data_IF_744364773413
#
_entry.id   IF_744364773413
#
_cell.length_a   1.000
_cell.length_b   1.000
_cell.length_c   1.000
_cell.angle_alpha   90.00
_cell.angle_beta   90.00
_cell.angle_gamma   90.00
#
_symmetry.space_group_name_H-M   'P 1'
#
loop_
_entity.id
_entity.type
_entity.pdbx_description
1 polymer ?
#
# COMPACT_ATOMS: atom_id res chain seq x y z
N UNK A 1 -8.17 -3.01 -13.24
CA UNK A 1 -9.24 -3.13 -11.98
C UNK A 1 -10.53 -2.94 -12.48
N UNK A 2 -11.06 -3.76 -12.28
CA UNK A 2 -12.67 -3.52 -12.29
C UNK A 2 -12.49 -2.25 -11.31
N UNK A 3 -13.36 -1.00 -11.61
CA UNK A 3 -13.53 0.22 -11.67
C UNK A 3 -14.45 -0.15 -9.89
N UNK A 4 -14.23 0.30 -8.89
CA UNK A 4 -14.96 0.16 -7.85
C UNK A 4 -16.33 0.90 -8.41
N UNK A 5 -17.38 0.41 -8.65
CA UNK A 5 -18.92 0.63 -8.78
C UNK A 5 -19.22 2.29 -8.22
N UNK A 6 -18.67 3.17 -8.80
CA UNK A 6 -18.91 4.75 -7.83
C UNK A 6 -20.21 5.12 -7.65
N UNK A 7 -20.94 4.66 -8.76
CA UNK A 7 -22.30 4.85 -8.56
C UNK A 7 -23.36 4.18 -7.25
N UNK A 8 -22.68 3.42 -6.57
CA UNK A 8 -23.49 3.59 -4.99
C UNK A 8 -23.15 4.69 -3.85
N UNK A 9 -22.44 5.68 -4.40
CA UNK A 9 -22.44 7.11 -3.97
C UNK A 9 -22.75 8.33 -4.42
N UNK A 10 -24.09 8.29 -4.31
CA UNK A 10 -24.69 9.69 -4.67
C UNK A 10 -23.77 11.09 -4.94
N UNK A 11 -22.62 11.13 -4.15
CA UNK A 11 -22.24 12.20 -3.88
C UNK A 11 -21.00 12.34 -4.98
N UNK A 12 -20.55 11.25 -4.90
CA UNK A 12 -19.57 10.67 -5.91
C UNK A 12 -19.18 11.28 -8.00
N UNK A 13 -18.42 12.04 -7.95
CA UNK A 13 -18.46 13.06 -9.43
C UNK A 13 -16.99 12.98 -9.65
N UNK A 14 -15.87 11.77 -9.67
CA UNK A 14 -15.22 11.91 -10.02
C UNK A 14 -15.01 10.48 -11.14
N UNK A 15 -14.23 10.64 -12.16
CA UNK A 15 -13.97 9.54 -12.71
C UNK A 15 -12.76 8.99 -13.17
N UNK A 16 -12.05 7.90 -13.23
CA UNK A 16 -11.04 7.18 -13.88
C UNK A 16 -11.23 7.20 -14.75
N UNK A 17 -9.34 7.76 -15.70
CA UNK A 17 -8.98 7.44 -17.31
C UNK A 17 -8.54 6.41 -17.57
N UNK A 18 -7.67 5.55 -16.35
CA UNK A 18 -6.96 4.82 -16.42
C UNK A 18 -5.64 4.88 -17.12
N UNK A 19 -5.17 6.17 -17.41
CA UNK A 19 -4.41 6.76 -17.75
C UNK A 19 -3.04 6.95 -17.34
N UNK A 20 -3.05 6.84 -15.80
CA UNK A 20 -1.75 6.17 -15.17
C UNK A 20 -1.77 4.76 -14.70
N UNK A 21 -0.99 4.27 -15.28
CA UNK A 21 -0.62 2.90 -15.06
C UNK A 21 0.75 2.51 -14.05
N UNK A 22 1.03 1.32 -14.36
CA UNK A 22 2.33 1.10 -14.04
C UNK A 22 3.90 1.87 -14.01
N UNK A 23 3.78 1.64 -15.50
CA UNK A 23 5.09 2.51 -16.26
C UNK A 23 5.17 3.81 -16.60
N UNK A 24 3.88 4.74 -16.49
CA UNK A 24 3.73 6.18 -15.92
C UNK A 24 3.84 6.18 -14.74
N UNK A 25 3.16 5.48 -13.52
CA UNK A 25 3.84 5.48 -11.72
C UNK A 25 5.13 5.33 -11.79
N UNK A 26 5.98 4.58 -12.63
CA UNK A 26 7.76 4.43 -12.57
C UNK A 26 8.23 5.45 -12.94
N UNK A 27 7.62 5.85 -13.74
CA UNK A 27 8.70 7.37 -14.52
C UNK A 27 8.27 8.04 -13.33
N UNK A 28 7.11 8.80 -12.75
CA UNK A 28 6.63 9.52 -11.81
C UNK A 28 8.13 9.30 -10.33
N UNK A 29 8.29 8.13 -10.34
CA UNK A 29 9.26 7.75 -9.27
C UNK A 29 10.92 8.11 -9.63
N UNK A 30 10.77 7.63 -10.79
CA UNK A 30 12.08 8.13 -11.09
C UNK A 30 12.39 9.90 -11.47
N UNK A 31 11.74 10.43 -11.73
CA UNK A 31 11.55 12.16 -11.58
C UNK A 31 11.50 12.55 -10.59
N UNK A 32 10.96 11.87 -9.57
CA UNK A 32 10.85 12.34 -8.08
C UNK A 32 12.43 11.89 -7.54
N UNK A 33 12.91 11.07 -8.17
CA UNK A 33 14.05 10.14 -7.44
C UNK A 33 14.35 9.19 -6.19
N UNK A 34 12.33 8.68 -6.34
CA UNK A 34 12.00 7.90 -5.55
C UNK A 34 12.25 6.29 -5.59
N UNK A 35 12.12 5.82 -5.23
CA UNK A 35 11.72 4.15 -5.09
C UNK A 35 10.68 3.73 -5.88
N UNK A 36 9.93 2.98 -6.24
CA UNK A 36 8.52 2.48 -6.25
C UNK A 36 8.18 1.27 -5.52
N UNK A 37 7.17 1.50 -4.84
CA UNK A 37 6.52 0.45 -4.02
C UNK A 37 4.99 0.71 -4.41
N UNK A 38 4.56 -0.58 -5.36
CA UNK A 38 3.36 -0.73 -5.98
C UNK A 38 2.47 -1.73 -5.07
N UNK A 39 1.36 -1.71 -4.73
CA UNK A 39 0.84 -2.18 -3.86
C UNK A 39 -0.53 -3.31 -4.94
N UNK A 40 -0.10 -4.58 -4.68
CA UNK A 40 -0.86 -5.61 -5.74
C UNK A 40 -2.30 -6.05 -4.80
N UNK A 41 -3.06 -6.00 -6.03
CA UNK A 41 -4.44 -6.58 -6.31
C UNK A 41 -4.11 -8.72 -5.58
N UNK A 42 -4.32 -9.05 -4.62
CA UNK A 42 -4.35 -10.41 -4.32
C UNK A 42 -5.61 -11.64 -4.64
N UNK A 43 -6.50 -10.66 -5.72
CA UNK A 43 -7.84 -11.02 -5.91
C UNK A 43 -8.33 -11.20 -5.44
N UNK A 44 -8.62 -10.05 -4.34
CA UNK A 44 -9.96 -9.70 -3.62
C UNK A 44 -10.39 -8.13 -3.75
N UNK A 45 -11.51 -8.05 -3.44
CA UNK A 45 -12.42 -6.76 -3.74
C UNK A 45 -12.34 -6.08 -2.35
N UNK A 46 -12.31 -4.43 -2.51
CA UNK A 46 -12.29 -4.20 -0.89
C UNK A 46 -13.45 -4.45 -0.10
N UNK A 47 -13.15 -4.83 1.08
CA UNK A 47 -14.60 -5.11 1.95
C UNK A 47 -15.57 -4.36 2.29
N UNK A 48 -15.03 -2.98 1.97
CA UNK A 48 -15.85 -2.09 2.67
C UNK A 48 -17.26 -1.72 1.05
N UNK A 49 -16.66 -2.53 -0.17
CA UNK A 49 -17.58 -2.35 -0.90
C UNK A 49 -18.60 -3.61 -1.86
N UNK A 50 -17.91 -4.77 -1.55
CA UNK A 50 -17.70 -6.07 -1.95
C UNK A 50 -17.75 -7.17 -1.39
N UNK A 51 -17.98 -8.29 -1.47
CA UNK A 51 -17.97 -9.75 -0.87
C UNK A 51 -16.90 -10.37 -2.09
N UNK A 52 -17.13 -10.18 -2.87
CA UNK A 52 -16.35 -10.63 -4.36
C UNK A 52 -14.89 -11.07 -4.14
N UNK A 53 -14.54 -12.42 -4.49
CA UNK A 53 -13.55 -12.85 -4.47
C UNK A 53 -12.90 -14.19 -4.97
N UNK A 54 -11.90 -13.73 -5.81
CA UNK A 54 -11.26 -14.93 -6.47
C UNK A 54 -11.25 -16.05 -5.99
N UNK A 55 -11.37 -17.40 -6.26
CA UNK A 55 -11.01 -18.90 -5.04
C UNK A 55 -8.98 -19.36 -5.37
N UNK A 56 -8.82 -19.20 -4.54
CA UNK A 56 -7.35 -19.13 -3.71
C UNK A 56 -7.00 -20.65 -4.76
N UNK A 57 -7.74 -21.06 -4.85
CA UNK A 57 -7.33 -22.69 -5.76
C UNK A 57 -7.53 -22.62 -6.95
N UNK A 58 -7.86 -21.43 -8.04
CA UNK A 58 -8.11 -21.50 -8.90
C UNK A 58 -6.64 -21.30 -9.77
N UNK A 59 -7.16 -21.10 -11.11
CA UNK A 59 -6.16 -20.64 -12.33
C UNK A 59 -6.73 -19.19 -12.54
N UNK A 60 -7.50 -18.69 -12.03
CA UNK A 60 -7.57 -17.37 -12.16
C UNK A 60 -6.33 -16.60 -10.55
N UNK A 61 -6.30 -17.62 -9.66
CA UNK A 61 -5.54 -17.01 -9.13
C UNK A 61 -4.09 -16.85 -8.97
N UNK A 62 -3.75 -18.29 -9.78
CA UNK A 62 -1.96 -18.06 -10.06
C UNK A 62 -2.02 -16.82 -11.23
N UNK A 63 -2.98 -16.70 -11.96
CA UNK A 63 -2.92 -15.37 -12.95
C UNK A 63 -2.14 -13.88 -12.35
N UNK A 64 -3.23 -13.91 -10.99
CA UNK A 64 -2.47 -12.65 -10.39
C UNK A 64 -1.10 -12.95 -9.64
N UNK A 65 -0.87 -14.27 -9.43
CA UNK A 65 0.70 -14.48 -8.64
C UNK A 65 1.67 -13.67 -9.80
N UNK A 66 1.29 -14.70 -11.16
CA UNK A 66 1.58 -14.68 -12.33
C UNK A 66 2.26 -12.63 -13.01
N UNK A 67 1.16 -12.36 -12.92
CA UNK A 67 1.12 -10.60 -12.69
C UNK A 67 2.10 -10.36 -12.31
N UNK A 68 2.31 -10.32 -10.51
CA UNK A 68 3.05 -10.10 -10.05
C UNK A 68 4.60 -9.85 -10.53
N UNK A 69 5.21 -11.58 -10.97
CA UNK A 69 6.14 -11.67 -11.51
C UNK A 69 6.65 -10.79 -12.94
N UNK A 70 5.64 -11.05 -13.53
CA UNK A 70 5.40 -9.89 -14.61
C UNK A 70 5.75 -8.03 -14.59
N UNK A 71 5.18 -7.77 -13.78
CA UNK A 71 5.28 -7.11 -13.08
C UNK A 71 7.03 -6.33 -12.28
N UNK A 72 7.50 -7.27 -11.83
CA UNK A 72 9.08 -6.88 -11.11
C UNK A 72 9.59 -7.19 -12.42
N UNK A 73 9.33 -7.96 -13.81
CA UNK A 73 10.31 -8.37 -14.67
C UNK A 73 10.13 -6.96 -15.57
N UNK A 74 8.99 -6.20 -15.50
CA UNK A 74 9.03 -5.38 -16.31
C UNK A 74 9.30 -4.04 -15.84
N UNK A 75 9.62 -4.09 -14.27
CA UNK A 75 10.38 -2.90 -13.33
C UNK A 75 12.04 -3.37 -13.58
N UNK A 76 12.52 -4.24 -13.69
CA UNK A 76 13.68 -4.60 -13.49
C UNK A 76 14.62 -5.54 -14.48
N UNK A 77 13.69 -5.88 -15.12
CA UNK A 77 14.44 -7.60 -15.90
C UNK A 77 15.21 -6.66 -17.37
N UNK A 78 15.93 -7.17 -18.15
CA UNK A 78 16.71 -7.15 -18.94
C UNK A 78 16.05 -6.90 -20.20
N UNK A 79 16.67 -5.87 -21.23
CA UNK A 79 15.73 -5.64 -22.30
C UNK A 79 15.89 -6.86 -23.37
N UNK A 80 15.92 -8.28 -23.02
CA UNK A 80 16.11 -8.90 -24.03
C UNK A 80 14.87 -10.56 -23.16
N UNK A 81 14.47 -10.44 -22.15
CA UNK A 81 13.72 -10.60 -21.61
C UNK A 81 12.11 -10.01 -21.83
N UNK A 82 10.90 -11.02 -21.58
CA UNK A 82 9.83 -10.80 -22.28
C UNK A 82 9.08 -8.88 -21.98
N UNK A 83 9.04 -9.14 -20.16
CA UNK A 83 8.69 -7.72 -20.37
C UNK A 83 9.82 -6.62 -20.07
N UNK A 84 11.28 -6.52 -19.79
CA UNK A 84 11.68 -5.84 -19.89
C UNK A 84 12.24 -5.52 -21.28
N UNK A 85 11.88 -6.38 -22.52
CA UNK A 85 11.55 -5.97 -23.93
C UNK A 85 10.45 -5.09 -24.10
N UNK A 86 9.50 -5.18 -23.62
CA UNK A 86 8.05 -4.27 -23.73
C UNK A 86 8.71 -2.84 -23.06
N UNK A 87 8.96 -2.46 -22.08
CA UNK A 87 9.79 -1.57 -21.24
C UNK A 87 10.57 -1.09 -22.35
N UNK A 88 11.72 -1.54 -22.87
CA UNK A 88 12.59 -0.69 -23.31
C UNK A 88 11.59 -0.48 -25.19
N UNK A 89 10.75 -1.23 -25.09
CA UNK A 89 9.97 -0.57 -26.38
C UNK A 89 9.07 0.59 -26.39
N UNK A 90 8.21 0.96 -24.91
CA UNK A 90 7.87 1.54 -24.49
C UNK A 90 8.09 3.17 -24.43
N UNK A 91 9.91 3.42 -24.58
CA UNK A 91 10.92 4.14 -24.48
C UNK A 91 11.70 4.14 -23.27
N UNK A 92 11.58 2.97 -22.61
CA UNK A 92 12.43 3.21 -21.05
C UNK A 92 13.37 1.84 -20.90
N UNK A 93 14.71 1.46 -21.98
CA UNK A 93 14.91 0.70 -21.68
C UNK A 93 16.09 0.19 -20.17
N UNK A 94 16.32 0.81 -19.61
CA UNK A 94 17.16 0.60 -18.30
C UNK A 94 16.16 0.33 -17.20
N UNK A 95 16.08 -0.71 -16.32
CA UNK A 95 15.58 -0.77 -15.08
C UNK A 95 15.48 0.32 -14.34
N UNK A 96 13.59 0.45 -14.08
CA UNK A 96 13.49 1.27 -12.64
C UNK A 96 13.81 1.12 -11.71
N UNK A 97 14.54 -0.17 -11.05
CA UNK A 97 14.86 -0.30 -9.69
C UNK A 97 13.98 -0.78 -8.97
N UNK A 98 12.87 -1.44 -9.08
CA UNK A 98 12.00 -1.62 -8.27
C UNK A 98 12.58 -2.42 -6.50
N UNK A 99 12.65 -2.34 -5.63
CA UNK A 99 13.32 -3.01 -4.09
C UNK A 99 11.98 -3.41 -3.57
N UNK A 100 10.87 -3.20 -3.89
CA UNK A 100 9.21 -3.23 -2.98
C UNK A 100 8.32 -3.51 -3.33
N UNK A 101 7.67 -4.03 -3.11
CA UNK A 101 6.46 -4.71 -3.60
C UNK A 101 5.04 -4.86 -2.30
N UNK A 102 4.25 -4.63 -2.29
CA UNK A 102 2.92 -4.75 -1.12
C UNK A 102 2.01 -5.83 -1.78
N UNK A 103 1.50 -6.80 -0.84
CA UNK A 103 1.24 -7.80 -1.43
C UNK A 103 -0.11 -8.12 -0.45
N UNK A 104 -1.47 -7.48 -1.12
CA UNK A 104 -2.69 -7.38 -0.63
C UNK A 104 -3.14 -5.55 -0.04
N UNK A 105 -3.89 -5.54 0.67
CA UNK A 105 -4.82 -3.76 0.88
C UNK A 105 -5.54 -4.11 2.27
N UNK A 106 -5.63 -3.93 3.34
CA UNK A 106 -6.62 -3.34 3.89
C UNK A 106 -7.53 -4.87 3.99
N UNK A 107 -7.35 -6.60 4.37
CA UNK A 107 -7.81 -7.86 4.54
C UNK A 107 -8.31 -7.70 6.14
N UNK A 108 -9.84 -8.11 5.86
CA UNK A 108 -9.93 -8.29 7.04
C UNK A 108 -10.95 -9.78 7.51
N UNK A 109 -11.09 -10.38 8.71
CA UNK A 109 -12.27 -11.20 8.78
C UNK A 109 -11.89 -12.61 7.82
N UNK A 110 -13.10 -12.64 6.80
CA UNK A 110 -13.03 -14.37 6.17
C UNK A 110 -12.06 -13.84 5.63
N UNK A 111 -11.56 -12.98 4.08
CA UNK A 111 -10.91 -12.70 3.51
C UNK A 111 -9.21 -12.74 4.10
N UNK A 112 -9.17 -12.13 5.49
CA UNK A 112 -8.11 -12.31 6.35
C UNK A 112 -7.56 -13.88 6.36
N UNK A 113 -8.27 -14.87 6.54
CA UNK A 113 -8.05 -15.91 6.71
C UNK A 113 -7.51 -16.84 5.80
N UNK A 114 -8.03 -16.56 4.25
CA UNK A 114 -7.51 -16.91 3.00
C UNK A 114 -6.00 -15.81 2.82
N UNK A 115 -6.30 -14.29 3.55
CA UNK A 115 -4.99 -13.77 2.99
C UNK A 115 -3.52 -14.81 3.62
N UNK A 116 -3.57 -15.39 4.56
CA UNK A 116 -2.06 -16.12 4.62
C UNK A 116 -1.93 -16.83 3.68
N UNK A 117 -2.49 -17.64 3.31
CA UNK A 117 -2.14 -18.50 1.97
C UNK A 117 -2.45 -17.61 0.87
N UNK A 118 -2.69 -17.12 0.69
CA UNK A 118 -2.53 -15.66 -0.35
C UNK A 118 -1.16 -15.42 -0.69
N UNK A 119 -1.26 -14.37 0.79
CA UNK A 119 0.03 -14.44 0.82
C UNK A 119 1.54 -15.05 0.43
N UNK A 120 1.17 -16.20 1.03
CA UNK A 120 2.36 -16.89 1.20
C UNK A 120 2.57 -17.80 -0.24
N UNK A 121 1.58 -17.87 -1.18
CA UNK A 121 1.63 -18.06 -2.24
C UNK A 121 2.58 -17.10 -3.15
N UNK A 122 1.93 -16.08 -2.85
CA UNK A 122 2.71 -14.87 -3.68
C UNK A 122 4.60 -14.68 -3.22
N UNK A 123 4.18 -14.66 -2.02
CA UNK A 123 5.92 -14.69 -1.36
C UNK A 123 6.53 -15.85 -2.31
N UNK A 124 6.06 -17.24 -1.93
CA UNK A 124 6.82 -18.40 -2.34
C UNK A 124 7.12 -18.12 -3.55
N UNK A 125 6.75 -17.48 -4.74
CA UNK A 125 6.37 -17.76 -6.28
C UNK A 125 7.48 -16.47 -6.23
N UNK A 126 7.41 -15.49 -5.45
CA UNK A 126 8.78 -14.10 -5.71
C UNK A 126 9.63 -14.44 -5.33
N UNK A 127 10.14 -14.90 -4.32
CA UNK A 127 11.13 -15.25 -3.73
C UNK A 127 11.84 -16.41 -4.54
N UNK A 128 11.20 -17.30 -5.24
CA UNK A 128 11.78 -18.28 -5.74
C UNK A 128 12.67 -17.50 -7.11
N UNK A 129 12.18 -16.45 -7.72
CA UNK A 129 12.56 -16.19 -8.96
C UNK A 129 13.58 -14.33 -8.65
N UNK A 130 12.78 -13.90 -7.49
CA UNK A 130 13.35 -12.04 -7.32
C UNK A 130 13.63 -12.19 -5.81
N UNK A 131 14.60 -12.98 -5.02
CA UNK A 131 14.58 -13.12 -3.56
C UNK A 131 14.99 -11.54 -2.70
N UNK A 132 15.68 -10.96 -4.11
CA UNK A 132 16.22 -9.58 -3.47
C UNK A 132 14.63 -8.62 -3.67
N UNK A 133 13.71 -9.12 -3.81
CA UNK A 133 12.19 -7.74 -3.63
C UNK A 133 12.01 -8.20 -2.28
N UNK A 134 12.09 -7.03 -1.16
CA UNK A 134 11.36 -6.99 -0.34
C UNK A 134 9.76 -6.70 -0.59
N UNK A 135 9.46 -7.60 0.20
CA UNK A 135 7.73 -7.64 0.19
C UNK A 135 7.22 -7.53 1.89
N UNK A 136 5.74 -6.57 1.18
CA UNK A 136 5.27 -5.46 2.45
C UNK A 136 3.96 -6.87 2.62
N UNK A 137 3.60 -7.10 3.59
CA UNK A 137 2.21 -7.33 4.17
C UNK A 137 1.31 -6.34 4.47
N UNK A 138 -0.04 -6.81 4.91
CA UNK A 138 -0.97 -5.81 5.62
C UNK A 138 -1.78 -6.25 7.07
N UNK A 139 -2.17 -5.36 7.64
CA UNK A 139 -2.43 -5.92 9.22
C UNK A 139 -3.93 -5.18 9.24
N UNK A 140 -3.95 -5.29 7.95
CA UNK A 140 -5.64 -4.43 7.81
C UNK A 140 -6.09 -3.35 8.31
N UNK A 141 -7.63 -2.61 8.08
CA UNK A 141 -7.64 -1.03 8.15
C UNK A 141 -7.49 -0.41 9.58
N UNK A 142 -7.47 -1.22 10.31
CA UNK A 142 -7.75 -0.45 11.85
C UNK A 142 -6.22 -1.48 12.22
N UNK A 143 -6.33 -0.04 13.90
CA UNK A 143 -5.23 -0.59 14.49
C UNK A 143 -5.97 -0.63 15.85
N UNK A 144 -5.67 -1.37 17.10
CA UNK A 144 -5.86 -1.45 18.12
C UNK A 144 -7.63 -2.92 18.48
N UNK A 145 -7.17 -3.32 17.39
CA UNK A 145 -8.10 -4.45 17.41
C UNK A 145 -7.81 -5.94 16.89
N UNK A 146 -8.44 -7.03 17.12
CA UNK A 146 -7.97 -8.47 17.22
C UNK A 146 -7.46 -8.67 15.86
N UNK A 147 -7.76 -8.19 14.79
CA UNK A 147 -7.25 -8.22 13.15
C UNK A 147 -6.11 -8.06 13.41
N UNK A 148 -5.36 -6.53 13.56
CA UNK A 148 -4.11 -5.88 14.09
C UNK A 148 -3.07 -7.26 14.56
N UNK A 149 -3.54 -7.15 15.66
CA UNK A 149 -2.98 -8.23 16.71
C UNK A 149 -2.68 -9.40 16.32
N UNK A 150 -3.86 -10.24 15.21
CA UNK A 150 -3.74 -11.67 14.49
C UNK A 150 -2.52 -11.03 13.66
N UNK A 151 -2.47 -9.89 12.61
CA UNK A 151 -2.12 -10.18 11.79
C UNK A 151 -0.33 -10.10 12.09
N UNK A 152 -0.44 -9.24 12.57
CA UNK A 152 1.21 -8.69 13.54
C UNK A 152 2.00 -9.97 13.90
N UNK A 153 0.68 -11.02 14.86
CA UNK A 153 1.46 -12.23 15.34
C UNK A 153 2.06 -12.97 14.55
N UNK A 154 1.14 -12.97 13.30
CA UNK A 154 1.45 -13.99 12.14
C UNK A 154 2.62 -13.63 11.42
N UNK A 155 2.69 -11.99 10.99
CA UNK A 155 4.52 -12.18 10.42
C UNK A 155 5.41 -12.49 11.48
N UNK A 156 5.21 -12.28 12.44
CA UNK A 156 6.71 -12.32 13.91
C UNK A 156 6.82 -13.59 13.56
N UNK A 157 5.88 -14.31 13.85
CA UNK A 157 6.43 -15.90 14.00
C UNK A 157 6.69 -16.53 12.62
N UNK A 158 6.12 -16.29 11.53
CA UNK A 158 6.72 -16.43 10.03
C UNK A 158 8.58 -15.62 10.07
N UNK A 159 8.57 -14.07 10.51
CA UNK A 159 9.91 -13.67 10.10
C UNK A 159 11.06 -14.66 11.09
N UNK A 160 10.44 -15.09 12.00
CA UNK A 160 11.22 -16.40 13.06
C UNK A 160 11.85 -17.81 12.54
N UNK A 161 11.18 -18.08 11.51
CA UNK A 161 11.58 -19.41 10.45
C UNK A 161 12.35 -18.41 9.02
N UNK A 162 11.52 -17.75 8.53
CA UNK A 162 12.66 -17.21 7.29
C UNK A 162 12.09 -15.32 7.49
N UNK A 163 13.79 -14.34 8.26
CA UNK A 163 13.61 -13.37 8.42
C UNK A 163 13.50 -12.26 7.03
N UNK A 164 13.04 -12.94 5.76
CA UNK A 164 12.65 -12.80 4.36
C UNK A 164 11.87 -12.55 4.12
N UNK A 165 10.31 -13.45 5.00
CA UNK A 165 9.06 -14.03 5.16
C UNK A 165 8.43 -12.27 4.28
N UNK A 166 8.42 -11.31 5.20
CA UNK A 166 8.07 -9.86 5.14
C UNK A 166 9.25 -8.97 5.12
N UNK A 167 9.14 -7.61 4.89
CA UNK A 167 10.42 -6.56 5.23
C UNK A 167 9.34 -5.86 6.17
N UNK A 168 7.99 -5.52 5.76
CA UNK A 168 7.43 -4.41 6.49
C UNK A 168 6.37 -4.91 6.66
N UNK A 169 5.34 -4.69 7.64
CA UNK A 169 3.62 -4.40 7.71
C UNK A 169 3.38 -3.69 7.52
N UNK A 170 2.18 -3.47 6.87
CA UNK A 170 1.46 -1.81 6.78
C UNK A 170 0.48 -1.72 7.46
N UNK A 171 0.35 -0.66 8.39
CA UNK A 171 -0.81 -0.64 9.11
C UNK A 171 -1.30 0.96 8.79
N UNK A 172 -3.02 0.80 8.80
CA UNK A 172 -3.67 2.04 8.58
C UNK A 172 -3.96 2.32 9.69
N UNK A 173 -4.56 3.81 9.69
CA UNK A 173 -4.98 4.46 11.08
C UNK A 173 -5.63 6.05 10.60
N UNK A 174 -7.05 6.00 10.24
CA UNK A 174 -8.10 7.28 9.88
C UNK A 174 -8.40 7.35 11.56
N UNK A 175 -8.32 8.27 11.98
CA UNK A 175 -8.04 8.55 13.88
C UNK A 175 -7.89 9.85 13.90
N UNK A 176 -8.77 10.29 14.70
CA UNK A 176 -8.82 11.58 15.60
C UNK A 176 -7.87 12.22 15.85
N UNK A 177 -7.28 13.59 15.73
CA UNK A 177 -6.18 14.38 15.93
C UNK A 177 -6.20 14.11 17.71
N UNK A 178 -6.76 14.09 18.12
CA UNK A 178 -6.35 13.60 19.43
C UNK A 178 -5.81 11.92 19.73
N UNK A 179 -6.19 11.15 18.95
CA UNK A 179 -6.01 9.74 19.11
C UNK A 179 -4.00 9.93 18.54
N UNK A 180 -4.22 10.88 17.41
CA UNK A 180 -2.76 11.02 16.45
C UNK A 180 -1.41 11.16 18.26
N UNK A 181 -2.04 12.42 19.32
CA UNK A 181 -1.38 13.22 19.75
C UNK A 181 -1.29 12.63 21.28
N UNK A 182 -2.17 11.40 21.45
CA UNK A 182 -1.87 10.32 22.34
C UNK A 182 -1.09 9.22 22.32
N UNK A 183 -1.08 8.94 20.80
CA UNK A 183 0.01 7.54 20.30
C UNK A 183 1.19 8.30 19.74
N UNK A 184 1.94 9.93 20.13
CA UNK A 184 3.23 9.94 19.81
C UNK A 184 4.33 9.20 20.18
N UNK A 185 3.78 8.25 21.22
CA UNK A 185 4.92 7.77 21.02
C UNK A 185 4.97 5.84 21.05
N UNK A 186 3.69 5.69 20.63
CA UNK A 186 3.40 4.56 20.16
C UNK A 186 4.17 3.01 19.44
N UNK A 187 5.23 3.97 18.76
CA UNK A 187 6.27 2.73 18.22
C UNK A 187 7.38 2.49 19.37
N UNK A 188 7.84 3.27 20.41
CA UNK A 188 8.71 3.26 21.49
C UNK A 188 9.22 2.09 21.80
N UNK A 189 7.92 1.03 22.33
CA UNK A 189 8.14 0.05 22.41
C UNK A 189 8.06 -1.21 21.87
N UNK A 190 7.45 -1.06 20.32
CA UNK A 190 7.41 -1.89 18.84
C UNK A 190 8.29 -2.85 19.33
N UNK A 191 8.27 -4.32 18.96
CA UNK A 191 9.77 -5.07 18.70
C UNK A 191 9.88 -4.72 17.43
N UNK A 192 11.77 -4.63 17.57
CA UNK A 192 12.51 -4.59 16.33
C UNK A 192 13.31 -5.69 15.47
N UNK A 193 11.61 -6.50 15.58
CA UNK A 193 11.78 -8.00 14.46
C UNK A 193 11.11 -7.55 12.95
N UNK A 194 9.95 -7.08 12.61
CA UNK A 194 9.31 -7.26 11.55
C UNK A 194 9.51 -5.20 11.23
N UNK A 195 10.06 -4.58 10.46
CA UNK A 195 9.31 -3.60 10.17
C UNK A 195 8.08 -2.76 9.72
N UNK A 196 7.69 -1.71 10.39
CA UNK A 196 6.20 -1.17 9.89
C UNK A 196 6.31 -0.64 9.30
N UNK A 197 5.38 -0.30 8.14
CA UNK A 197 4.66 0.27 6.84
C UNK A 197 3.67 1.40 7.87
N UNK A 198 3.99 2.72 7.54
CA UNK A 198 2.56 3.37 7.86
C UNK A 198 1.81 3.71 6.42
N UNK A 199 1.06 2.84 5.94
CA UNK A 199 1.01 2.98 4.63
C UNK A 199 -0.26 3.91 4.46
N UNK A 200 -1.33 3.92 5.40
CA UNK A 200 -1.87 4.77 4.79
C UNK A 200 -2.35 5.51 6.29
N UNK A 201 -2.61 6.91 6.74
CA UNK A 201 -2.89 7.54 7.90
C UNK A 201 -3.10 8.85 7.43
N UNK A 202 -4.67 9.81 8.13
CA UNK A 202 -4.77 11.11 8.43
C UNK A 202 -6.02 11.36 9.99
N UNK A 203 -5.32 12.16 10.02
CA UNK A 203 -6.16 12.76 11.00
C UNK A 203 -7.71 13.29 10.32
N UNK A 204 -8.91 12.30 11.20
CA UNK A 204 -10.31 12.78 10.81
C UNK A 204 -11.10 13.47 12.05
N UNK A 205 -11.27 14.34 11.67
CA UNK A 205 -12.03 15.47 12.40
C UNK A 205 -13.29 15.19 12.04
N UNK A 206 -14.35 15.46 13.44
CA UNK A 206 -15.77 14.80 12.87
C UNK A 206 -16.12 15.48 11.64
N UNK A 207 -15.42 16.57 11.30
CA UNK A 207 -16.47 17.55 9.67
C UNK A 207 -15.49 16.90 9.14
N UNK A 208 -14.38 15.87 8.88
CA UNK A 208 -13.50 15.05 7.86
C UNK A 208 -13.24 16.35 7.27
N UNK A 209 -12.43 17.49 7.55
CA UNK A 209 -11.94 18.82 6.77
C UNK A 209 -10.60 18.50 7.33
N UNK A 210 -9.89 19.26 6.10
CA UNK A 210 -8.34 19.87 6.40
C UNK A 210 -8.71 21.41 7.14
N UNK A 211 -7.86 20.85 8.66
CA UNK A 211 -7.54 21.76 9.43
C UNK A 211 -6.64 21.89 10.25
N UNK A 212 -5.60 23.47 10.56
CA UNK A 212 -4.69 23.15 11.30
C UNK A 212 -4.63 22.25 12.44
N UNK A 213 -5.52 22.24 13.34
CA UNK A 213 -5.58 20.67 14.37
C UNK A 213 -5.07 19.35 13.39
N UNK A 214 -5.71 18.80 12.38
CA UNK A 214 -5.36 17.65 12.13
C UNK A 214 -3.88 17.49 11.76
N UNK A 215 -3.40 18.45 11.06
CA UNK A 215 -2.03 19.17 10.57
C UNK A 215 -1.05 19.17 11.73
N UNK A 216 -1.08 19.66 12.43
CA UNK A 216 -0.53 19.49 13.75
C UNK A 216 -0.31 18.10 14.50
N UNK A 217 -1.24 17.24 14.26
CA UNK A 217 -1.55 16.03 15.15
C UNK A 217 -1.06 15.25 14.57
N UNK A 218 -1.12 15.36 12.97
CA UNK A 218 0.24 14.13 12.00
C UNK A 218 1.14 14.56 12.22
N UNK A 219 1.78 15.98 12.37
CA UNK A 219 3.18 16.36 12.54
C UNK A 219 3.42 15.74 14.14
N UNK A 220 2.85 15.74 14.95
CA UNK A 220 3.46 15.43 16.22
C UNK A 220 3.34 13.96 16.10
N UNK A 221 2.45 13.23 15.77
CA UNK A 221 2.76 11.69 15.11
C UNK A 221 3.78 11.13 14.09
N UNK A 222 4.36 11.98 13.43
CA UNK A 222 5.62 11.94 11.86
C UNK A 222 7.13 12.11 13.43
N UNK A 223 7.15 12.83 13.91
CA UNK A 223 7.96 13.01 15.35
C UNK A 223 7.93 11.84 16.17
N UNK A 224 7.47 10.88 16.32
CA UNK A 224 7.39 9.48 17.46
C UNK A 224 7.94 8.43 15.55
N UNK A 225 7.12 8.52 14.59
CA UNK A 225 7.49 7.76 13.57
C UNK A 225 9.14 8.00 13.20
N UNK A 226 9.68 9.47 13.21
CA UNK A 226 11.08 9.95 12.64
C UNK A 226 11.68 9.36 13.83
N UNK A 227 11.35 9.78 15.12
CA UNK A 227 12.64 8.73 16.41
C UNK A 227 12.66 7.22 16.25
N UNK A 228 11.38 6.69 15.84
CA UNK A 228 11.10 5.33 15.57
C UNK A 228 11.69 4.70 14.28
N UNK A 229 12.66 5.65 13.35
CA UNK A 229 12.60 4.65 12.35
C UNK A 229 13.85 3.68 12.18
N UNK A 230 14.19 2.95 12.89
CA UNK A 230 14.94 2.03 13.34
C UNK A 230 13.59 0.88 13.54
N UNK A 231 12.48 1.31 13.55
CA UNK A 231 11.25 -0.24 13.36
C UNK A 231 10.12 0.38 12.08
N UNK A 232 9.80 1.70 12.01
CA UNK A 232 8.94 2.05 11.18
C UNK A 232 9.70 2.91 9.74
N UNK A 233 9.97 2.32 8.71
CA UNK A 233 10.73 2.39 7.92
C UNK A 233 10.25 2.85 6.51
N UNK A 234 8.65 3.09 6.37
CA UNK A 234 8.18 3.47 5.25
C UNK A 234 6.65 4.46 5.61
N UNK A 235 6.35 5.74 5.55
CA UNK A 235 5.29 6.11 6.27
C UNK A 235 4.56 6.60 4.88
N UNK A 236 3.70 6.82 4.67
CA UNK A 236 2.73 7.66 3.45
C UNK A 236 1.60 8.20 3.72
N UNK A 237 1.10 9.50 3.25
CA UNK A 237 0.00 10.12 3.58
C UNK A 237 -1.49 9.49 2.59
N UNK A 238 -2.43 8.91 3.46
CA UNK A 238 -3.60 9.10 2.47
C UNK A 238 -5.44 9.41 2.61
N UNK A 239 -5.74 9.90 1.68
CA UNK A 239 -5.23 10.51 0.10
C UNK A 239 -4.31 11.57 -0.25
N UNK A 240 -3.45 11.62 -0.80
CA UNK A 240 -2.19 12.77 -1.02
C UNK A 240 -2.90 13.64 -1.69
N UNK A 241 -3.29 13.42 -3.18
CA UNK A 241 -3.52 14.44 -4.28
C UNK A 241 -5.10 15.02 -3.99
N UNK A 242 -5.86 15.88 -4.30
CA UNK A 242 -7.03 16.30 -4.58
C UNK A 242 -7.08 17.19 -5.54
N UNK A 243 -7.67 17.12 -6.26
CA UNK A 243 -7.96 17.82 -8.00
C UNK A 243 -9.00 18.77 -6.94
N UNK A 244 -9.50 20.25 -7.09
CA UNK A 244 -10.64 20.41 -6.51
C UNK A 244 -11.45 20.63 -7.58
N UNK A 245 -13.04 20.71 -6.96
CA UNK A 245 -13.91 19.80 -7.66
C UNK A 245 -14.05 18.90 -7.94
N UNK A 246 -13.88 17.61 -7.83
CA UNK A 246 -13.05 16.38 -8.22
C UNK A 246 -12.95 15.53 -7.00
N UNK A 247 -13.34 15.91 -5.79
CA UNK A 247 -12.65 15.41 -4.30
C UNK A 247 -13.77 14.03 -4.37
N UNK A 248 -13.61 13.37 -3.89
CA UNK A 248 -14.38 11.98 -3.43
C UNK A 248 -13.87 12.05 -1.97
N UNK A 249 -13.42 12.17 -1.75
CA UNK A 249 -12.13 11.61 -0.24
C UNK A 249 -11.81 12.75 0.42
N UNK A 250 -11.78 12.96 1.85
CA UNK A 250 -11.67 13.82 2.62
C UNK A 250 -11.42 13.18 3.97
N UNK A 251 -10.09 13.99 4.53
CA UNK A 251 -8.76 14.94 4.47
C UNK A 251 -8.04 14.81 3.09
N UNK A 252 -7.42 15.51 2.49
CA UNK A 252 -6.52 15.09 1.03
C UNK A 252 -5.43 16.27 1.77
N UNK A 253 -3.79 15.95 1.36
CA UNK A 253 -2.69 16.28 1.77
C UNK A 253 -2.69 17.42 0.88
N UNK A 254 -2.33 17.24 -0.34
CA UNK A 254 -2.26 17.96 -1.66
C UNK A 254 -3.36 18.98 -2.56
N UNK A 255 -3.66 19.77 -2.42
CA UNK A 255 -4.82 20.32 -3.17
C UNK A 255 -4.31 20.99 -4.27
N UNK A 256 -5.00 20.64 -5.35
CA UNK A 256 -4.55 21.45 -6.67
C UNK A 256 -5.81 21.64 -7.51
N UNK A 257 -5.52 22.47 -8.76
CA UNK A 257 -6.20 23.02 -9.56
C UNK A 257 -4.89 23.07 -11.05
N UNK A 258 -5.92 23.51 -12.56
CA UNK A 258 -5.16 23.11 -13.54
C UNK A 258 -3.87 23.99 -13.60
N UNK A 259 -3.46 25.34 -12.55
CA UNK A 259 -2.82 26.46 -12.34
C UNK A 259 -1.94 26.19 -10.66
N UNK A 260 -2.29 26.15 -9.53
CA UNK A 260 -1.66 26.09 -8.62
C UNK A 260 -1.77 24.84 -7.45
N UNK A 261 -1.45 24.80 -6.61
CA UNK A 261 -1.05 24.00 -5.70
C UNK A 261 -1.07 24.50 -4.17
N UNK A 262 -2.03 24.18 -3.97
CA UNK A 262 -2.58 24.54 -1.86
C UNK A 262 -2.13 24.04 -0.89
#
# INVERSE_FOLDING_TARGET
GKNDPMTKRPDAHYGQSFGLGFYEYFLLCELLGAKPLPVLNIGTACQFRSTEMVDSDSTEFEEYVQDALDLIEFANGPVDSKWGALRAKMGHPEPFGMDYLSVGNEQWETQYLDLRYRYERFEAAIHAKYPEIRLLGTAGPFMECSITEDAWKYYREKAKENPNFSYAVDEHYYVSPQWLYDHVAMYDDYPRDVAVFAGEYAAHTEARENSMESALAEAALLTGIEKNADVVKLASYAPLFNRIGHSQWKPDMIWFDDREVY
#
